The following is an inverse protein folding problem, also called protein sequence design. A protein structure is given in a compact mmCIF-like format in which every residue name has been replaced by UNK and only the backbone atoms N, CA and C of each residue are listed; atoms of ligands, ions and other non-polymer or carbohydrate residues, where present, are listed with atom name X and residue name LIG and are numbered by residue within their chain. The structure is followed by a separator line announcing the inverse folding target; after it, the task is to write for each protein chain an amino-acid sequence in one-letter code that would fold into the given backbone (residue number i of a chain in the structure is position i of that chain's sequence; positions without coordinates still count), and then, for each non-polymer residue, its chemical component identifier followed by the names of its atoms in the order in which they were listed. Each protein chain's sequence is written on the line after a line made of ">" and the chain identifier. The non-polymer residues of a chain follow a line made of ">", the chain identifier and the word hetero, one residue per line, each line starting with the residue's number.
data_IF_836147949141
#
_entry.id   IF_836147949141
#
_cell.length_a   1.000
_cell.length_b   1.000
_cell.length_c   1.000
_cell.angle_alpha   90.00
_cell.angle_beta   90.00
_cell.angle_gamma   90.00
#
_symmetry.space_group_name_H-M   'P 1'
#
loop_
_entity.id
_entity.type
_entity.pdbx_description
1 polymer ?
#
# COMPACT_ATOMS: atom_id res chain seq x y z
N UNK A 1 -2.63 -0.17 13.05
CA UNK A 1 -1.80 0.72 12.17
C UNK A 1 -0.03 0.42 12.59
N UNK A 2 0.00 0.93 13.60
CA UNK A 2 1.58 0.75 13.95
C UNK A 2 1.96 -0.68 14.23
N UNK A 3 1.56 -1.75 14.27
CA UNK A 3 1.92 -3.17 13.93
C UNK A 3 2.20 -3.63 12.67
N UNK A 4 1.51 -3.47 11.55
CA UNK A 4 1.80 -3.61 10.53
C UNK A 4 2.38 -2.63 9.82
N UNK A 5 2.90 -1.63 10.07
CA UNK A 5 3.75 -0.29 9.43
C UNK A 5 5.30 -1.34 10.13
N UNK A 6 5.16 -1.36 11.52
CA UNK A 6 6.60 -2.05 11.66
C UNK A 6 6.95 -3.36 11.21
N UNK A 7 6.26 -4.36 10.77
CA UNK A 7 6.23 -5.74 9.85
C UNK A 7 6.27 -5.48 8.29
N UNK A 8 6.04 -4.09 8.17
CA UNK A 8 6.19 -3.91 6.12
C UNK A 8 7.98 -3.57 6.09
N UNK A 9 8.58 -4.29 4.57
CA UNK A 9 9.50 -4.20 4.18
C UNK A 9 9.90 -2.54 3.76
N UNK A 10 8.39 -1.89 3.67
CA UNK A 10 8.69 -0.56 3.10
C UNK A 10 7.02 0.26 3.43
N UNK A 11 7.53 1.51 3.73
CA UNK A 11 6.26 2.39 4.10
C UNK A 11 6.09 3.36 3.40
N UNK A 12 5.08 4.06 2.87
CA UNK A 12 4.51 5.50 2.62
C UNK A 12 4.00 5.94 3.44
N UNK A 13 4.05 6.92 4.18
CA UNK A 13 3.40 7.79 5.25
C UNK A 13 4.02 9.25 5.42
N UNK A 14 3.30 9.78 6.11
CA UNK A 14 3.64 11.59 6.19
C UNK A 14 5.01 11.51 6.67
N UNK A 15 6.01 10.82 7.80
CA UNK A 15 7.01 10.89 8.00
C UNK A 15 7.83 9.85 7.28
N UNK A 16 7.68 8.43 6.84
CA UNK A 16 8.35 7.99 6.03
C UNK A 16 8.25 7.53 4.53
N UNK A 17 9.16 7.85 3.71
CA UNK A 17 9.09 7.22 2.17
C UNK A 17 10.24 6.63 1.16
N UNK A 18 9.70 5.22 1.83
CA UNK A 18 10.82 4.51 1.63
C UNK A 18 10.68 4.39 -0.25
N UNK A 19 12.32 4.17 -0.92
CA UNK A 19 12.26 4.06 -2.33
C UNK A 19 11.77 2.32 -2.97
N UNK A 20 10.74 2.67 -3.36
CA UNK A 20 9.77 1.30 -3.87
C UNK A 20 10.68 0.91 -5.12
N UNK A 21 11.57 0.85 -5.93
CA UNK A 21 11.83 0.98 -6.58
C UNK A 21 13.28 -0.45 -6.65
N UNK A 22 13.50 -0.83 -5.69
CA UNK A 22 13.67 -2.03 -5.41
C UNK A 22 13.09 -3.14 -4.50
N UNK A 23 11.56 -3.11 -4.73
CA UNK A 23 10.94 -3.98 -3.91
C UNK A 23 10.90 -4.89 -4.78
N UNK A 24 11.07 -6.32 -4.10
CA UNK A 24 11.15 -7.72 -4.45
C UNK A 24 9.59 -8.61 -4.46
N UNK A 25 9.75 -9.40 -5.54
CA UNK A 25 8.27 -10.37 -5.01
C UNK A 25 8.40 -10.96 -3.35
N UNK A 26 7.04 -10.44 -3.37
CA UNK A 26 6.09 -10.97 -1.87
C UNK A 26 6.51 -9.60 -0.82
N UNK A 27 7.51 -8.68 -1.14
CA UNK A 27 7.77 -8.04 -0.28
C UNK A 27 6.38 -7.62 0.20
N UNK A 28 6.46 -6.74 1.26
CA UNK A 28 5.33 -5.83 2.22
C UNK A 28 5.30 -4.76 1.97
N UNK A 29 4.59 -3.71 1.63
CA UNK A 29 4.52 -2.01 1.15
C UNK A 29 3.45 -1.64 2.08
N UNK A 30 3.78 -0.74 3.18
CA UNK A 30 2.17 -0.25 4.08
C UNK A 30 2.59 0.96 2.88
N UNK A 31 1.28 1.33 3.06
CA UNK A 31 0.54 2.81 2.79
C UNK A 31 -0.63 3.69 3.39
N UNK A 32 0.12 4.52 4.31
CA UNK A 32 -1.25 4.89 4.63
C UNK A 32 -2.36 5.81 4.16
N UNK A 33 -3.55 5.55 4.11
CA UNK A 33 -4.44 5.69 3.12
C UNK A 33 -4.84 7.03 2.42
N UNK A 34 -4.18 8.17 2.98
CA UNK A 34 -4.20 9.26 2.59
C UNK A 34 -3.44 9.45 1.55
N UNK A 35 -2.26 8.64 1.42
CA UNK A 35 -1.06 8.56 0.67
C UNK A 35 -1.58 7.65 -0.62
N UNK A 36 -2.47 6.68 -0.89
CA UNK A 36 -2.85 5.71 -1.68
C UNK A 36 -3.22 6.55 -3.27
N UNK A 37 -3.60 7.64 -3.58
CA UNK A 37 -3.34 8.60 -4.16
C UNK A 37 -2.40 9.49 -4.73
N UNK A 38 -1.24 9.33 -3.98
CA UNK A 38 -0.10 9.64 -4.85
C UNK A 38 1.21 8.21 -4.91
N UNK A 39 0.91 7.42 -4.11
CA UNK A 39 1.11 5.97 -4.37
C UNK A 39 0.78 5.62 -5.46
N UNK A 40 -0.07 5.48 -6.04
CA UNK A 40 -0.92 4.87 -7.14
C UNK A 40 -0.45 6.01 -8.65
N UNK A 41 -0.37 7.21 -8.43
CA UNK A 41 0.20 7.99 -9.33
C UNK A 41 1.45 7.95 -9.90
N UNK A 42 2.45 8.00 -9.03
CA UNK A 42 4.13 7.68 -8.89
C UNK A 42 4.01 6.64 -8.66
N UNK A 43 4.62 5.90 -7.10
CA UNK A 43 5.13 5.01 -6.52
C UNK A 43 5.00 3.13 -7.06
N UNK A 44 3.46 3.68 -7.46
CA UNK A 44 2.95 2.15 -8.17
C UNK A 44 3.79 2.07 -9.30
N UNK A 45 4.09 2.69 -10.18
CA UNK A 45 4.94 2.46 -11.80
C UNK A 45 6.03 2.39 -11.85
N UNK A 46 6.72 2.86 -10.36
CA UNK A 46 8.03 2.48 -10.09
C UNK A 46 8.36 0.69 -9.60
N UNK A 47 7.22 0.26 -9.25
CA UNK A 47 7.20 -1.24 -9.06
C UNK A 47 7.15 -2.16 -10.15
N UNK A 48 8.28 -2.69 -9.88
CA UNK A 48 7.96 -3.89 -11.18
C UNK A 48 7.58 -5.74 -10.91
N UNK A 49 8.25 -5.99 -9.46
CA UNK A 49 7.76 -6.71 -9.23
C UNK A 49 6.29 -7.02 -8.23
N UNK A 50 5.40 -8.27 -8.46
CA UNK A 50 4.95 -8.61 -7.37
C UNK A 50 4.37 -8.21 -6.06
N UNK A 51 3.97 -7.71 -5.09
CA UNK A 51 3.88 -7.21 -3.67
C UNK A 51 2.86 -7.48 -3.19
N UNK A 52 3.00 -7.32 -1.86
CA UNK A 52 2.01 -7.31 -0.91
C UNK A 52 1.72 -5.57 -0.18
N UNK A 53 0.27 -5.33 -0.31
CA UNK A 53 -0.04 -3.77 -0.07
C UNK A 53 -0.96 -3.97 1.15
N UNK A 54 -0.57 -3.26 2.25
CA UNK A 54 -1.28 -2.91 2.93
C UNK A 54 -1.56 -1.86 3.16
N UNK A 55 -2.99 -1.19 3.82
CA UNK A 55 -3.76 -0.10 3.91
C UNK A 55 -4.50 0.20 5.18
N UNK A 56 -3.61 1.37 6.16
CA UNK A 56 -4.59 1.63 7.37
C UNK A 56 -4.48 2.83 7.24
N UNK A 57 -5.34 3.62 8.56
CA UNK A 57 -5.41 4.64 8.83
C UNK A 57 -6.55 5.66 8.42
N UNK A 58 -7.72 5.45 7.57
CA UNK A 58 -8.77 6.51 7.39
C UNK A 58 -9.82 5.76 7.49
N UNK A 59 -10.90 6.73 8.06
CA UNK A 59 -12.29 6.63 7.32
C UNK A 59 -12.52 6.14 6.05
N UNK A 60 -11.61 7.00 4.94
CA UNK A 60 -12.05 6.45 3.79
C UNK A 60 -12.24 4.86 3.46
N UNK A 61 -12.97 4.45 2.69
CA UNK A 61 -13.31 2.82 2.42
C UNK A 61 -12.40 2.78 1.06
N UNK A 62 -11.01 1.83 1.65
CA UNK A 62 -10.52 1.45 0.42
C UNK A 62 -10.78 -0.14 0.18
N UNK A 63 -10.69 -0.70 -0.57
CA UNK A 63 -10.04 0.12 -2.18
C UNK A 63 -11.21 1.15 -2.47
N UNK A 64 -12.36 1.67 -2.32
CA UNK A 64 -13.06 2.63 -2.94
C UNK A 64 -12.62 2.77 -4.54
N UNK A 65 -12.33 3.59 -4.92
CA UNK A 65 -12.51 4.43 -6.57
C UNK A 65 -10.53 3.32 -6.77
N UNK A 66 -10.46 2.49 -5.94
CA UNK A 66 -8.76 2.15 -6.35
C UNK A 66 -9.08 0.63 -6.49
N UNK A 67 -10.28 0.28 -6.42
CA UNK A 67 -10.25 -1.05 -7.09
C UNK A 67 -10.32 -2.10 -8.05
N UNK A 68 -9.72 -0.96 -9.24
CA UNK A 68 -9.79 -1.89 -10.55
C UNK A 68 -7.59 -2.17 -10.10
N UNK A 69 -7.47 -1.61 -8.75
CA UNK A 69 -6.01 -2.06 -9.08
C UNK A 69 -5.88 -3.70 -7.85
N UNK A 70 -6.79 -3.88 -7.48
CA UNK A 70 -7.38 -5.30 -6.96
C UNK A 70 -7.01 -6.23 -8.12
N UNK A 71 -7.48 -6.18 -9.15
CA UNK A 71 -7.33 -6.59 -10.18
C UNK A 71 -5.90 -6.46 -10.95
N UNK A 72 -4.92 -5.95 -10.37
CA UNK A 72 -3.74 -5.87 -10.79
C UNK A 72 -2.72 -6.98 -10.19
N UNK A 73 -1.86 -7.63 -11.35
CA UNK A 73 -1.37 -8.97 -10.85
C UNK A 73 0.07 -8.64 -10.47
N UNK A 74 -0.13 -7.21 -10.17
CA UNK A 74 0.95 -6.62 -8.99
C UNK A 74 0.70 -6.73 -7.92
N UNK A 75 0.19 -7.16 -7.43
CA UNK A 75 -0.81 -6.49 -6.38
C UNK A 75 -1.11 -8.41 -5.97
N UNK A 76 -0.18 -9.20 -5.12
CA UNK A 76 -0.29 -10.39 -4.53
C UNK A 76 -1.68 -10.53 -3.75
N UNK A 77 -1.55 -9.44 -2.93
CA UNK A 77 -2.48 -9.63 -1.59
C UNK A 77 -2.81 -8.04 -1.00
N UNK A 78 -3.84 -7.36 -0.75
CA UNK A 78 -4.14 -5.99 -0.40
C UNK A 78 -4.96 -6.22 0.74
N UNK A 79 -4.48 -5.89 2.18
CA UNK A 79 -5.22 -6.05 3.16
C UNK A 79 -5.98 -4.65 3.42
N UNK A 80 -6.92 -4.32 3.30
CA UNK A 80 -7.11 -3.18 3.78
C UNK A 80 -7.74 -3.09 4.97
N UNK A 81 -7.80 -2.10 6.26
CA UNK A 81 -8.23 -2.00 7.80
C UNK A 81 -8.88 -0.89 7.73
N UNK A 82 -10.35 -0.98 7.75
CA UNK A 82 -10.95 0.32 7.84
C UNK A 82 -11.55 -0.10 9.13
N UNK A 83 -11.12 0.89 10.45
CA UNK A 83 -11.86 0.44 11.34
C UNK A 83 -13.26 1.22 11.80
N UNK A 84 -14.40 0.73 10.85
CA UNK A 84 -15.22 1.27 10.74
C UNK A 84 -16.11 0.11 11.33
N UNK A 85 -16.41 -0.84 12.66
CA UNK A 85 -17.20 -1.18 13.23
C UNK A 85 -17.98 -0.75 13.68
#
# INVERSE_FOLDING_TARGET
>A
GDTFRAFSDYIQDETRHDNLRSVKYGEIIFVKTDMLSRFFKSSFKSIREPFILITHNSDAPAPGIYDKYLLNPKILHWHASNLNQ
#
